data_IF_146834718477
#
_entry.id   IF_146834718477
#
_cell.length_a   1.000
_cell.length_b   1.000
_cell.length_c   1.000
_cell.angle_alpha   90.00
_cell.angle_beta   90.00
_cell.angle_gamma   90.00
#
_symmetry.space_group_name_H-M   'P 1'
#
loop_
_entity.id
_entity.type
_entity.pdbx_description
1 polymer ?
#
# COMPACT_ATOMS: atom_id res chain seq x y z
N UNK A 1 13.99 26.91 -40.78
CA UNK A 1 15.06 25.89 -39.73
C UNK A 1 16.64 26.22 -39.78
N UNK A 2 17.19 26.67 -40.38
CA UNK A 2 18.63 26.96 -40.40
C UNK A 2 18.87 28.68 -39.90
N UNK A 3 18.01 29.41 -40.66
CA UNK A 3 17.72 30.50 -40.47
C UNK A 3 17.65 31.02 -38.83
N UNK A 4 15.99 30.27 -38.47
CA UNK A 4 15.92 30.35 -37.22
C UNK A 4 16.72 29.88 -36.11
N UNK A 5 17.38 28.81 -35.94
CA UNK A 5 18.12 28.57 -35.25
C UNK A 5 19.44 29.70 -35.10
N UNK A 6 20.16 29.82 -36.66
CA UNK A 6 21.06 31.24 -36.36
C UNK A 6 20.23 32.66 -35.41
N UNK A 7 18.68 32.61 -35.83
CA UNK A 7 18.56 34.27 -34.92
C UNK A 7 18.18 33.61 -33.63
N UNK A 8 17.93 32.52 -33.06
CA UNK A 8 17.93 32.37 -31.57
C UNK A 8 19.34 32.32 -30.83
N UNK A 9 20.38 31.40 -31.60
CA UNK A 9 21.71 31.58 -31.14
C UNK A 9 21.81 32.80 -30.79
N UNK A 10 21.92 34.05 -32.27
CA UNK A 10 22.32 35.18 -31.73
C UNK A 10 21.71 35.40 -30.57
N UNK A 11 20.64 35.50 -30.08
CA UNK A 11 19.86 36.22 -28.88
C UNK A 11 20.17 35.69 -27.55
N UNK A 12 20.78 34.24 -27.45
CA UNK A 12 21.20 33.86 -26.85
C UNK A 12 22.51 33.84 -26.40
N UNK A 13 23.00 34.29 -27.55
CA UNK A 13 24.77 34.92 -27.70
C UNK A 13 24.69 35.97 -26.56
N UNK A 14 23.77 36.62 -27.17
CA UNK A 14 23.53 37.98 -26.66
C UNK A 14 22.96 38.21 -24.99
N UNK A 15 22.23 37.41 -24.81
CA UNK A 15 22.06 36.83 -23.02
C UNK A 15 23.39 36.39 -22.46
N UNK A 16 23.62 35.75 -23.12
CA UNK A 16 24.90 35.25 -22.19
C UNK A 16 26.39 35.94 -22.22
N UNK A 17 26.44 37.34 -23.40
CA UNK A 17 27.29 38.22 -23.22
C UNK A 17 26.95 39.29 -21.88
N UNK A 18 25.61 39.36 -21.48
CA UNK A 18 25.13 40.64 -20.97
C UNK A 18 24.95 39.46 -19.49
N UNK A 19 25.06 38.50 -19.32
CA UNK A 19 24.78 37.88 -18.20
C UNK A 19 23.38 37.68 -17.60
N UNK A 20 22.11 37.91 -18.70
CA UNK A 20 20.73 38.26 -18.56
C UNK A 20 20.45 36.85 -18.74
N UNK A 21 20.46 35.84 -17.19
CA UNK A 21 19.09 34.45 -18.04
C UNK A 21 17.71 34.97 -18.62
N UNK A 22 17.85 33.90 -19.50
CA UNK A 22 16.21 34.30 -20.36
C UNK A 22 15.18 33.65 -19.11
N UNK A 23 13.96 34.11 -19.42
CA UNK A 23 13.03 33.90 -18.54
C UNK A 23 12.70 32.61 -18.61
N UNK A 24 12.13 32.05 -17.48
CA UNK A 24 12.07 30.79 -17.10
C UNK A 24 10.84 29.78 -17.72
N UNK A 25 11.17 28.86 -18.55
CA UNK A 25 10.16 28.24 -18.69
C UNK A 25 9.55 27.07 -17.42
N UNK A 26 7.97 27.46 -17.20
CA UNK A 26 6.87 27.16 -15.81
C UNK A 26 7.17 25.32 -16.25
N UNK A 27 7.24 24.68 -17.10
CA UNK A 27 7.05 23.39 -17.65
C UNK A 27 7.99 22.53 -17.47
N UNK A 28 9.46 23.17 -17.18
CA UNK A 28 10.51 22.62 -17.40
C UNK A 28 11.12 23.16 -16.53
N UNK A 29 11.67 24.26 -15.98
CA UNK A 29 12.57 25.04 -15.16
C UNK A 29 11.87 24.58 -13.86
N UNK A 30 12.95 24.33 -12.78
CA UNK A 30 12.68 24.65 -11.44
C UNK A 30 12.17 26.19 -10.44
N UNK A 31 10.68 25.71 -10.17
CA UNK A 31 10.30 26.93 -9.46
C UNK A 31 10.82 26.99 -8.24
N UNK A 32 11.59 28.12 -8.05
CA UNK A 32 12.49 28.62 -7.12
C UNK A 32 11.46 29.91 -6.40
N UNK A 33 11.32 30.05 -5.17
CA UNK A 33 10.25 30.94 -4.89
C UNK A 33 11.57 31.95 -4.57
N UNK A 34 10.37 33.60 -4.27
CA UNK A 34 11.47 34.45 -4.57
C UNK A 34 10.31 35.66 -3.51
N UNK A 35 10.98 36.73 -2.89
CA UNK A 35 10.51 37.78 -1.84
C UNK A 35 9.85 36.96 -0.85
N UNK A 36 8.25 37.31 -0.40
CA UNK A 36 7.69 37.01 0.63
C UNK A 36 7.26 35.34 0.67
N UNK A 37 7.15 34.81 -0.49
CA UNK A 37 6.75 33.68 -0.76
C UNK A 37 7.91 32.57 0.22
N UNK A 38 9.60 32.86 0.06
CA UNK A 38 10.49 31.89 0.67
C UNK A 38 10.07 31.70 1.71
N UNK A 39 9.48 32.76 2.91
CA UNK A 39 9.53 31.80 3.97
C UNK A 39 8.26 31.32 4.22
N UNK A 40 7.20 31.77 3.15
CA UNK A 40 5.66 30.40 3.29
C UNK A 40 6.34 29.13 2.84
N UNK A 41 7.02 29.33 2.02
CA UNK A 41 7.51 27.68 1.29
C UNK A 41 8.69 26.95 2.73
N UNK A 42 9.26 27.60 3.04
CA UNK A 42 10.61 27.10 4.37
C UNK A 42 9.39 26.83 5.17
N UNK A 43 8.62 27.16 5.80
CA UNK A 43 7.58 26.34 6.66
C UNK A 43 6.85 25.65 6.21
N UNK A 44 6.12 25.78 5.14
CA UNK A 44 5.59 24.79 4.49
C UNK A 44 6.27 23.38 4.37
N UNK A 45 7.67 23.58 4.01
CA UNK A 45 8.28 22.50 3.76
C UNK A 45 8.79 21.75 4.96
N UNK A 46 9.52 22.34 5.44
CA UNK A 46 9.40 22.20 7.58
C UNK A 46 8.67 21.41 8.04
N UNK A 47 7.35 21.56 7.95
CA UNK A 47 6.11 20.77 8.15
C UNK A 47 5.89 19.80 7.70
N UNK A 48 5.95 19.77 6.29
CA UNK A 48 5.91 18.43 5.80
C UNK A 48 7.15 17.39 6.01
N UNK A 49 7.80 18.20 5.96
CA UNK A 49 9.37 17.13 6.08
C UNK A 49 8.92 16.35 7.96
N UNK A 50 9.11 16.99 8.70
CA UNK A 50 8.34 16.73 9.92
C UNK A 50 7.99 15.42 10.18
N UNK A 51 6.46 15.88 9.22
CA UNK A 51 5.55 14.63 9.31
C UNK A 51 5.59 13.67 8.31
N UNK A 52 6.41 13.47 6.89
CA UNK A 52 6.59 12.63 6.70
C UNK A 52 7.78 11.47 7.04
N UNK A 53 8.80 12.51 7.90
CA UNK A 53 9.86 11.31 9.01
C UNK A 53 8.61 10.47 10.18
N UNK A 54 7.74 11.05 10.42
CA UNK A 54 7.06 10.15 11.35
C UNK A 54 6.09 9.60 11.25
N UNK A 55 5.61 9.73 9.58
CA UNK A 55 4.69 8.36 8.89
C UNK A 55 5.82 7.59 8.42
N UNK A 56 7.01 7.75 7.97
CA UNK A 56 8.23 6.89 7.67
C UNK A 56 8.48 6.10 9.30
N UNK A 57 8.44 6.38 9.94
CA UNK A 57 8.77 5.85 11.52
C UNK A 57 7.55 4.74 11.52
N UNK A 58 6.18 5.65 11.80
CA UNK A 58 5.22 4.40 11.81
C UNK A 58 4.72 3.65 10.72
N UNK A 59 5.28 4.10 9.32
CA UNK A 59 5.51 2.69 8.70
C UNK A 59 6.12 2.01 8.63
N UNK A 60 7.34 1.99 9.32
CA UNK A 60 8.45 0.82 10.04
C UNK A 60 8.01 -0.01 11.20
N UNK A 61 7.33 1.02 11.69
CA UNK A 61 7.06 0.02 12.93
C UNK A 61 5.49 -0.88 12.52
N UNK A 62 4.69 -0.63 11.39
CA UNK A 62 3.84 -1.03 11.10
C UNK A 62 3.97 -2.24 10.88
N UNK A 63 5.05 -2.43 9.53
CA UNK A 63 5.71 -3.73 9.02
C UNK A 63 6.29 -4.48 10.05
N UNK A 64 7.05 -3.89 10.95
CA UNK A 64 7.83 -4.42 12.21
C UNK A 64 6.57 -5.61 13.01
N UNK A 65 5.15 -4.97 13.10
CA UNK A 65 4.51 -5.51 13.74
C UNK A 65 3.58 -6.40 13.36
N UNK A 66 3.95 -6.09 11.88
CA UNK A 66 2.91 -7.33 10.92
C UNK A 66 3.85 -8.21 10.65
N UNK A 67 5.34 -8.53 10.61
CA UNK A 67 6.24 -8.99 11.02
C UNK A 67 6.02 -10.24 11.78
N UNK A 68 6.18 -9.49 13.17
CA UNK A 68 5.94 -10.47 14.59
C UNK A 68 4.73 -10.93 14.60
N UNK A 69 3.63 -10.58 13.82
CA UNK A 69 2.70 -11.11 13.81
C UNK A 69 2.40 -12.25 12.71
N UNK A 70 3.10 -12.35 11.89
CA UNK A 70 3.39 -13.63 11.03
C UNK A 70 3.51 -15.02 11.68
N UNK A 71 4.20 -15.20 12.60
CA UNK A 71 4.42 -16.03 13.45
C UNK A 71 2.91 -16.86 14.02
N UNK A 72 2.31 -15.97 15.02
CA UNK A 72 1.46 -16.21 15.78
C UNK A 72 -0.17 -16.42 14.86
N UNK A 73 0.26 -15.89 13.49
CA UNK A 73 -0.80 -16.29 12.59
C UNK A 73 -0.59 -17.61 11.77
N UNK A 74 0.92 -18.04 11.19
CA UNK A 74 1.01 -19.11 10.92
C UNK A 74 0.48 -20.54 11.97
N UNK A 75 0.80 -20.29 13.35
CA UNK A 75 0.36 -21.15 14.24
C UNK A 75 -1.37 -21.25 14.23
N UNK A 76 -1.87 -20.29 14.07
CA UNK A 76 -3.44 -20.16 14.17
C UNK A 76 -3.79 -20.87 13.11
N UNK A 77 -3.81 -20.71 11.69
CA UNK A 77 -3.08 -21.55 10.97
C UNK A 77 -3.37 -23.09 10.74
N UNK A 78 -2.23 -23.32 11.57
CA UNK A 78 -1.82 -24.53 11.51
C UNK A 78 -2.46 -25.45 12.86
N UNK A 79 -2.72 -24.68 13.54
CA UNK A 79 -4.33 -25.46 14.55
C UNK A 79 -5.70 -25.11 14.14
N UNK A 80 -5.95 -24.84 13.26
CA UNK A 80 -7.20 -24.87 12.36
C UNK A 80 -7.55 -26.15 11.77
N UNK A 81 -6.55 -26.56 11.33
CA UNK A 81 -6.05 -28.03 10.33
C UNK A 81 -7.15 -28.15 9.07
N UNK A 82 -8.16 -28.66 8.87
CA UNK A 82 -8.28 -27.95 7.50
C UNK A 82 -10.12 -27.29 8.23
N UNK A 83 -10.47 -26.98 9.24
CA UNK A 83 -11.11 -26.02 9.28
C UNK A 83 -11.26 -24.86 8.79
N UNK A 84 -12.38 -24.58 7.92
CA UNK A 84 -12.47 -22.74 6.69
C UNK A 84 -12.61 -21.69 7.61
N UNK A 85 -13.11 -22.05 8.94
CA UNK A 85 -13.44 -21.22 10.30
C UNK A 85 -12.81 -21.54 11.31
N UNK A 86 -12.29 -20.15 12.51
CA UNK A 86 -11.86 -20.53 13.48
C UNK A 86 -12.31 -19.20 13.88
N UNK A 87 -13.00 -18.68 15.25
CA UNK A 87 -13.04 -17.75 15.78
C UNK A 87 -12.76 -18.08 17.59
N UNK A 88 -11.95 -17.34 18.01
CA UNK A 88 -11.79 -17.75 19.63
C UNK A 88 -10.61 -16.98 19.91
N UNK A 89 -10.68 -16.01 21.21
CA UNK A 89 -9.90 -15.10 22.18
C UNK A 89 -9.97 -14.32 21.31
N UNK A 90 -10.36 -13.46 20.29
CA UNK A 90 -10.41 -12.28 20.21
C UNK A 90 -10.13 -12.08 18.78
N UNK A 91 -9.83 -13.44 18.06
CA UNK A 91 -9.51 -13.30 16.35
C UNK A 91 -10.22 -14.69 15.41
N UNK A 92 -10.74 -13.73 14.02
CA UNK A 92 -11.50 -14.55 13.52
C UNK A 92 -10.53 -15.05 12.19
N UNK A 93 -10.58 -16.44 11.83
CA UNK A 93 -9.60 -16.82 10.83
C UNK A 93 -10.50 -17.47 9.77
N UNK A 94 -10.56 -16.92 8.73
CA UNK A 94 -11.41 -17.44 7.53
C UNK A 94 -10.26 -17.88 6.14
N UNK A 95 -10.31 -18.78 6.18
CA UNK A 95 -9.70 -19.83 4.60
C UNK A 95 -10.81 -19.39 3.66
N UNK A 96 -10.59 -19.38 2.02
CA UNK A 96 -10.91 -19.59 1.52
C UNK A 96 -10.36 -19.35 0.05
N UNK A 97 -10.83 -20.20 -1.17
CA UNK A 97 -9.79 -20.39 -1.97
C UNK A 97 -10.08 -18.72 -2.90
N UNK A 98 -9.43 -18.84 -3.57
CA UNK A 98 -9.39 -17.27 -4.20
C UNK A 98 -8.94 -17.64 -5.69
N UNK A 99 -10.04 -17.51 -6.70
CA UNK A 99 -9.77 -17.62 -7.81
C UNK A 99 -8.58 -16.99 -8.76
N UNK A 100 -7.36 -17.66 -9.69
CA UNK A 100 -6.17 -17.22 -9.99
C UNK A 100 -6.46 -15.78 -11.08
N UNK A 101 -5.77 -15.01 -10.58
CA UNK A 101 -5.97 -13.88 -11.76
C UNK A 101 -5.99 -14.62 -13.26
N UNK A 102 -6.29 -13.74 -14.30
CA UNK A 102 -6.25 -14.07 -15.80
C UNK A 102 -5.30 -13.37 -16.37
N UNK A 103 -4.54 -13.55 -16.61
CA UNK A 103 -3.89 -13.31 -18.09
C UNK A 103 -4.41 -12.69 -19.68
N UNK A 104 -5.10 -11.54 -19.17
CA UNK A 104 -5.55 -10.60 -20.44
C UNK A 104 -4.53 -10.29 -21.24
N UNK A 105 -3.29 -10.37 -20.58
CA UNK A 105 -2.53 -9.45 -22.37
C UNK A 105 -2.08 -10.57 -22.93
N UNK A 106 -1.49 -11.91 -22.68
CA UNK A 106 -1.45 -12.69 -23.26
C UNK A 106 -2.69 -13.80 -24.31
N UNK A 107 -3.46 -13.40 -23.25
CA UNK A 107 -5.11 -14.24 -23.80
C UNK A 107 -5.38 -12.81 -25.50
N UNK A 108 -5.02 -11.58 -25.06
CA UNK A 108 -5.46 -10.88 -26.31
C UNK A 108 -3.98 -10.86 -27.34
N UNK A 109 -2.99 -11.00 -26.77
CA UNK A 109 -1.82 -11.62 -28.03
C UNK A 109 -1.90 -12.51 -28.27
N UNK A 110 -2.55 -14.03 -28.12
CA UNK A 110 -2.84 -15.32 -28.62
C UNK A 110 -4.10 -15.09 -29.56
N UNK A 111 -5.45 -14.53 -29.05
CA UNK A 111 -6.76 -14.77 -29.46
C UNK A 111 -7.34 -13.41 -30.23
N UNK A 112 -6.46 -12.08 -30.32
CA UNK A 112 -6.75 -11.38 -30.82
C UNK A 112 -8.39 -10.81 -30.65
N UNK A 113 -9.01 -10.54 -31.65
CA UNK A 113 -10.77 -10.18 -31.41
C UNK A 113 -11.43 -11.25 -31.07
N UNK A 114 -11.22 -12.39 -31.46
CA UNK A 114 -11.85 -13.69 -31.71
C UNK A 114 -11.85 -14.76 -30.01
N UNK A 115 -12.11 -13.78 -28.66
CA UNK A 115 -11.94 -14.09 -27.20
C UNK A 115 -13.07 -14.85 -27.10
N UNK A 116 -13.33 -15.51 -26.88
CA UNK A 116 -14.73 -16.69 -26.25
C UNK A 116 -14.42 -16.36 -24.73
N UNK A 117 -15.76 -16.30 -24.32
CA UNK A 117 -15.89 -16.22 -22.33
C UNK A 117 -15.12 -18.00 -22.13
N UNK A 118 -14.99 -18.57 -22.88
CA UNK A 118 -14.70 -20.12 -22.41
C UNK A 118 -13.07 -20.21 -22.30
N UNK A 119 -12.62 -19.27 -22.99
CA UNK A 119 -10.85 -19.22 -23.58
C UNK A 119 -10.72 -18.02 -22.11
N UNK A 120 -11.13 -17.87 -21.43
CA UNK A 120 -10.51 -17.06 -20.20
C UNK A 120 -9.83 -18.01 -19.15
N UNK A 121 -10.71 -18.89 -18.70
CA UNK A 121 -10.45 -19.56 -18.01
C UNK A 121 -8.86 -20.60 -18.38
N UNK A 122 -8.40 -20.63 -19.83
CA UNK A 122 -7.53 -21.02 -19.78
C UNK A 122 -6.32 -20.57 -19.52
N UNK A 123 -6.41 -18.91 -19.48
CA UNK A 123 -5.17 -17.78 -19.24
C UNK A 123 -5.59 -17.69 -17.69
N UNK A 124 -6.34 -18.70 -17.06
CA UNK A 124 -6.32 -18.61 -15.32
C UNK A 124 -5.09 -18.78 -14.43
N UNK A 125 -4.63 -18.35 -13.85
CA UNK A 125 -3.52 -18.97 -12.82
C UNK A 125 -4.25 -19.68 -12.15
N UNK A 126 -3.53 -20.57 -11.17
CA UNK A 126 -4.09 -21.89 -10.17
C UNK A 126 -4.57 -21.04 -9.20
N UNK A 127 -5.58 -21.54 -9.03
CA UNK A 127 -6.16 -21.17 -7.60
C UNK A 127 -5.31 -21.06 -6.30
N UNK A 128 -5.47 -20.09 -5.73
CA UNK A 128 -4.74 -20.11 -3.91
C UNK A 128 -5.40 -20.15 -2.63
N UNK A 129 -5.00 -20.35 -2.18
CA UNK A 129 -5.63 -20.27 -0.27
C UNK A 129 -5.49 -19.20 0.06
N UNK A 130 -6.44 -18.96 0.53
CA UNK A 130 -6.02 -16.87 1.28
C UNK A 130 -6.89 -17.54 2.39
N UNK A 131 -6.14 -15.88 3.11
CA UNK A 131 -7.04 -15.91 5.07
C UNK A 131 -7.31 -14.97 4.91
N UNK A 132 -8.98 -14.71 5.57
CA UNK A 132 -9.01 -13.24 5.62
C UNK A 132 -8.82 -13.48 7.53
N UNK A 133 -7.97 -12.60 8.17
CA UNK A 133 -8.16 -12.18 9.33
C UNK A 133 -8.86 -11.37 10.33
N UNK A 134 -9.63 -10.95 11.38
CA UNK A 134 -10.35 -9.83 11.51
C UNK A 134 -10.40 -10.04 13.19
N UNK A 135 -9.34 -8.59 13.81
CA UNK A 135 -9.52 -8.46 15.16
C UNK A 135 -11.12 -8.38 15.58
N UNK A 136 -11.58 -9.32 16.32
CA UNK A 136 -13.11 -9.33 17.29
C UNK A 136 -13.05 -8.18 18.41
N UNK A 137 -13.59 -7.47 18.90
CA UNK A 137 -14.25 -6.86 19.35
C UNK A 137 -14.50 -7.64 20.85
N UNK A 138 -14.85 -8.84 20.99
CA UNK A 138 -14.71 -9.63 22.42
C UNK A 138 -14.05 -11.13 21.80
N UNK A 139 -13.45 -11.73 23.49
CA UNK A 139 -12.05 -12.58 23.10
C UNK A 139 -13.50 -13.65 22.88
N UNK A 140 -14.79 -13.89 23.08
CA UNK A 140 -15.63 -14.95 23.04
C UNK A 140 -15.67 -15.48 21.70
N UNK A 141 -16.34 -16.68 21.05
CA UNK A 141 -16.35 -16.67 20.38
C UNK A 141 -17.46 -16.08 19.31
N UNK A 142 -18.24 -15.99 18.42
CA UNK A 142 -19.86 -16.09 17.76
C UNK A 142 -20.56 -17.20 17.86
N UNK A 143 -21.93 -17.54 18.62
CA UNK A 143 -22.70 -18.01 18.11
C UNK A 143 -22.20 -19.50 19.23
N UNK A 144 -21.21 -19.10 19.80
CA UNK A 144 -21.18 -20.43 21.28
C UNK A 144 -21.10 -20.50 22.22
N UNK A 145 -22.11 -21.28 22.85
CA UNK A 145 -22.76 -20.68 24.81
C UNK A 145 -22.36 -21.77 25.43
N UNK A 146 -21.60 -22.54 24.79
CA UNK A 146 -20.72 -24.09 25.62
C UNK A 146 -19.82 -23.22 26.61
N UNK A 147 -20.27 -23.62 28.35
CA UNK A 147 -19.80 -22.85 29.20
C UNK A 147 -18.15 -23.82 28.76
N UNK A 148 -17.83 -24.88 28.78
CA UNK A 148 -16.76 -25.86 28.84
C UNK A 148 -15.85 -24.67 27.93
N UNK A 149 -16.54 -24.59 26.97
CA UNK A 149 -15.57 -23.92 25.82
C UNK A 149 -14.90 -22.38 26.18
N UNK A 150 -16.05 -21.80 26.74
CA UNK A 150 -15.95 -20.69 27.34
C UNK A 150 -15.63 -20.38 28.15
N UNK A 151 -15.04 -21.08 29.58
CA UNK A 151 -14.42 -21.00 31.03
C UNK A 151 -12.97 -20.66 30.56
N UNK A 152 -12.00 -21.28 29.66
CA UNK A 152 -10.89 -20.30 29.58
C UNK A 152 -10.68 -19.34 29.04
N UNK A 153 -12.05 -18.58 28.63
CA UNK A 153 -12.09 -16.91 28.10
C UNK A 153 -12.45 -16.06 29.03
N UNK A 154 -12.93 -16.45 30.26
CA UNK A 154 -13.59 -15.42 30.96
C UNK A 154 -12.56 -14.73 31.90
N UNK A 155 -11.32 -14.89 32.48
CA UNK A 155 -10.18 -13.83 32.68
C UNK A 155 -9.47 -13.80 31.94
N UNK A 156 -9.98 -13.56 30.87
CA UNK A 156 -8.79 -12.87 29.98
C UNK A 156 -9.64 -11.56 29.89
N UNK A 157 -8.47 -10.27 29.36
CA UNK A 157 -9.26 -8.77 29.36
C UNK A 157 -9.59 -9.00 27.61
N UNK A 158 -10.46 -8.17 27.02
CA UNK A 158 -10.98 -7.72 26.18
C UNK A 158 -10.71 -6.81 25.21
N UNK A 159 -9.83 -5.90 26.06
CA UNK A 159 -9.02 -5.14 25.73
C UNK A 159 -7.33 -5.11 25.57
N UNK A 160 -6.47 -4.97 25.19
CA UNK A 160 -4.89 -5.79 25.07
C UNK A 160 -4.16 -4.34 24.76
N UNK A 161 -3.81 -4.00 26.39
CA UNK A 161 -3.45 -2.82 26.35
C UNK A 161 -1.62 -2.92 25.72
N UNK A 162 -1.22 -1.95 25.36
CA UNK A 162 -0.15 -2.20 24.53
C UNK A 162 1.10 -1.35 25.82
N UNK A 163 2.15 -2.28 26.03
CA UNK A 163 2.65 -1.66 27.15
C UNK A 163 4.07 -0.88 26.32
N UNK A 164 4.03 -0.63 25.11
CA UNK A 164 4.93 -0.19 24.33
C UNK A 164 4.85 1.43 23.93
N UNK A 165 5.71 2.12 25.31
CA UNK A 165 5.42 3.21 25.27
C UNK A 165 6.67 3.88 25.41
#
# INVERSE_FOLDING_TARGET
MIQEILAEAKKFWQQVVDKKEPDKDPERDLYIPQGEEVNRWIAAAEEYRLYDAEIQELKQRLSELQERQKPHLDTMKSLMGEYFHADYCGVMVTRYKAAGRVDYKKLLADKASGVKPEDVDQYREKSSERCRVTVTGSVKPRYIVDEDVLAPLDDLPEEVETFYW
#
